data_IF_256350427944
#
_entry.id   IF_256350427944
#
_cell.length_a   1.000
_cell.length_b   1.000
_cell.length_c   1.000
_cell.angle_alpha   90.00
_cell.angle_beta   90.00
_cell.angle_gamma   90.00
#
_symmetry.space_group_name_H-M   'P 1'
#
loop_
_entity.id
_entity.type
_entity.pdbx_description
1 polymer ?
#
# COMPACT_ATOMS: atom_id res chain seq x y z
N UNK A 1 0.45 9.47 -4.42
CA UNK A 1 -1.22 8.66 -4.02
C UNK A 1 -0.97 7.54 -5.04
N UNK A 2 -2.07 6.88 -4.56
CA UNK A 2 -2.71 5.33 -5.34
C UNK A 2 -4.31 5.69 -5.76
N UNK A 3 -4.96 4.58 -7.13
CA UNK A 3 -5.53 4.28 -7.18
C UNK A 3 -6.18 2.99 -6.24
N UNK A 4 -7.67 2.67 -5.51
CA UNK A 4 -7.91 1.21 -4.79
C UNK A 4 -8.08 0.36 -5.66
N UNK A 5 -8.02 0.58 -6.93
CA UNK A 5 -7.78 -0.75 -7.66
C UNK A 5 -6.33 -1.08 -8.25
N UNK A 6 -5.11 -0.40 -7.96
CA UNK A 6 -4.01 -0.55 -8.14
C UNK A 6 -2.98 -1.71 -7.59
N UNK A 7 -2.47 -2.66 -7.97
CA UNK A 7 -1.76 -3.54 -7.39
C UNK A 7 -1.17 -3.12 -6.28
N UNK A 8 -0.82 -3.90 -5.27
CA UNK A 8 0.00 -3.68 -3.81
C UNK A 8 1.24 -3.84 -4.39
N UNK A 9 2.08 -4.56 -5.09
CA UNK A 9 3.23 -4.41 -5.70
C UNK A 9 4.03 -2.91 -6.57
N UNK A 10 2.85 -2.48 -7.09
CA UNK A 10 3.10 -1.14 -7.73
C UNK A 10 3.10 -0.18 -6.57
N UNK A 11 2.29 0.00 -5.71
CA UNK A 11 1.83 0.68 -4.69
C UNK A 11 3.84 0.59 -3.58
N UNK A 12 4.42 -0.33 -3.89
CA UNK A 12 5.35 -1.03 -2.77
C UNK A 12 6.60 -0.39 -3.41
N UNK A 13 6.39 -0.70 -4.77
CA UNK A 13 7.06 0.05 -5.46
C UNK A 13 7.56 1.69 -5.74
N UNK A 14 6.47 2.33 -5.67
CA UNK A 14 6.20 3.59 -5.69
C UNK A 14 6.73 4.16 -3.99
N UNK A 15 6.66 3.44 -3.17
CA UNK A 15 7.16 4.02 -1.84
C UNK A 15 8.52 3.67 -2.03
N UNK A 16 9.14 3.21 -2.39
CA UNK A 16 10.25 2.79 -2.50
C UNK A 16 11.38 3.59 -3.76
N UNK A 17 10.78 3.85 -4.90
CA UNK A 17 11.05 4.78 -5.92
C UNK A 17 10.79 6.47 -4.94
N UNK A 18 10.33 6.74 -4.36
CA UNK A 18 9.94 8.08 -3.50
C UNK A 18 10.26 7.89 -2.02
N UNK A 19 11.41 7.38 -1.60
CA UNK A 19 11.30 7.52 -0.13
C UNK A 19 10.43 7.99 0.96
N UNK A 20 8.82 7.01 0.40
CA UNK A 20 7.71 7.24 1.40
C UNK A 20 7.40 6.06 2.06
N UNK A 21 6.75 5.74 3.36
CA UNK A 21 6.24 4.91 4.05
C UNK A 21 4.74 4.96 3.81
N UNK A 22 4.09 5.74 3.80
CA UNK A 22 2.54 6.01 3.28
C UNK A 22 2.28 6.86 2.10
N UNK A 23 1.24 6.33 1.63
CA UNK A 23 0.33 6.24 0.20
C UNK A 23 -1.07 6.64 0.69
N UNK A 24 -1.25 7.98 -0.15
CA UNK A 24 -3.05 8.54 0.17
C UNK A 24 -3.86 7.75 -0.76
N UNK A 25 -4.69 7.39 -0.65
CA UNK A 25 -5.51 6.36 -1.57
C UNK A 25 -6.55 7.15 -1.95
N UNK A 26 -6.79 7.88 -3.13
CA UNK A 26 -7.76 8.19 -3.97
C UNK A 26 -8.34 7.95 -4.70
N UNK A 27 -10.02 7.80 -4.70
CA UNK A 27 -10.76 7.68 -5.71
C UNK A 27 -12.02 8.32 -6.25
N UNK A 28 -12.11 9.12 -7.69
CA UNK A 28 -12.97 10.05 -7.96
C UNK A 28 -12.24 11.59 -7.31
N UNK A 29 -11.41 12.15 -7.20
CA UNK A 29 -10.38 12.82 -6.22
C UNK A 29 -10.97 13.13 -4.75
N UNK A 30 -11.00 12.20 -4.23
CA UNK A 30 -11.72 11.73 -2.73
C UNK A 30 -10.37 11.24 -2.23
N UNK A 31 -9.89 11.50 -0.90
CA UNK A 31 -9.41 10.10 0.37
C UNK A 31 -10.25 9.57 0.53
N UNK A 32 -10.25 8.26 -0.04
CA UNK A 32 -10.66 7.02 0.78
C UNK A 32 -9.72 6.46 1.85
N UNK A 33 -8.61 6.19 1.71
CA UNK A 33 -7.82 5.76 2.55
C UNK A 33 -6.35 5.94 2.78
N UNK A 34 -5.82 5.36 3.47
CA UNK A 34 -3.97 5.71 3.71
C UNK A 34 -3.52 4.37 3.30
N UNK A 35 -2.43 3.36 2.99
CA UNK A 35 -1.90 2.49 2.67
C UNK A 35 0.07 2.68 3.01
N UNK A 36 0.05 2.04 4.09
CA UNK A 36 1.49 2.08 4.30
C UNK A 36 2.15 0.79 4.27
N UNK A 37 3.24 0.92 4.38
CA UNK A 37 4.44 0.17 4.80
C UNK A 37 4.27 -0.95 5.72
N UNK A 38 3.99 -0.87 6.84
CA UNK A 38 3.32 -1.67 7.69
C UNK A 38 2.02 -2.89 7.52
N UNK A 39 1.34 -2.25 6.52
CA UNK A 39 0.25 -2.88 5.74
C UNK A 39 0.80 -4.44 5.30
N UNK A 40 1.97 -3.72 4.31
CA UNK A 40 2.65 -4.94 3.70
C UNK A 40 3.43 -6.03 4.64
N UNK A 41 3.68 -5.51 5.70
CA UNK A 41 4.58 -6.03 6.97
C UNK A 41 3.49 -6.77 7.67
N UNK A 42 1.97 -6.81 8.05
CA UNK A 42 1.09 -7.39 8.53
C UNK A 42 0.74 -8.55 7.53
N UNK A 43 0.37 -8.13 6.19
CA UNK A 43 0.35 -9.18 5.31
C UNK A 43 0.92 -10.17 5.30
N UNK A 44 2.37 -10.10 5.09
CA UNK A 44 3.77 -10.77 4.78
C UNK A 44 3.45 -11.75 6.21
N UNK A 45 3.56 -11.04 7.77
CA UNK A 45 3.09 -12.10 8.19
C UNK A 45 1.98 -12.91 9.10
N UNK A 46 0.77 -12.51 8.61
CA UNK A 46 -0.42 -13.27 8.39
C UNK A 46 -0.52 -14.41 7.32
N UNK A 47 -0.16 -14.06 6.38
CA UNK A 47 0.77 -15.30 4.97
C UNK A 47 1.38 -15.88 5.25
N UNK A 48 2.23 -16.14 6.25
CA UNK A 48 3.75 -16.77 6.69
C UNK A 48 2.97 -17.70 7.68
N UNK A 49 1.83 -17.66 8.31
CA UNK A 49 1.19 -18.08 9.35
C UNK A 49 -0.05 -18.96 8.73
N UNK A 50 0.14 -19.21 7.49
CA UNK A 50 -0.57 -20.33 6.92
C UNK A 50 0.16 -21.62 5.98
N UNK A 51 2.05 -21.64 6.46
CA UNK A 51 2.66 -22.24 5.56
C UNK A 51 3.35 -23.49 6.77
#
# INVERSE_FOLDING_TARGET
TVAPEQQLAWAARLMLQHDVHHLIVVEQERIVGILSALDFVRLFAEGAKQA
#
